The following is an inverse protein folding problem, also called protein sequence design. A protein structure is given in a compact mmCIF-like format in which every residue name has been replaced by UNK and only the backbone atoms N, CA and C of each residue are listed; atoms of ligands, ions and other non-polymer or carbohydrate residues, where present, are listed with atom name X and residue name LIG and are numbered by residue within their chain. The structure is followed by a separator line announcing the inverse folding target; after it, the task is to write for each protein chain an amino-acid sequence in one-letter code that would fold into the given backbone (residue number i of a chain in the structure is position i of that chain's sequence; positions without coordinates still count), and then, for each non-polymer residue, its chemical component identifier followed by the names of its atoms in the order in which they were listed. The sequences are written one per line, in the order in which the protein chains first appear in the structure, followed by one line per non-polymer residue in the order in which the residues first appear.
data_IF_552664024839
#
_entry.id   IF_552664024839
#
_cell.length_a   1.000
_cell.length_b   1.000
_cell.length_c   1.000
_cell.angle_alpha   90.00
_cell.angle_beta   90.00
_cell.angle_gamma   90.00
#
_symmetry.space_group_name_H-M   'P 1'
#
loop_
_entity.id
_entity.type
_entity.pdbx_description
1 polymer ?
#
# COMPACT_ATOMS: atom_id res chain seq x y z
N UNK A 1 97.77 28.30 46.51
CA UNK A 1 96.87 29.10 47.55
C UNK A 1 95.68 29.45 46.80
N UNK A 2 94.95 29.30 46.35
CA UNK A 2 93.04 29.79 46.47
C UNK A 2 92.63 28.62 45.73
N UNK A 3 91.74 28.45 46.05
CA UNK A 3 90.34 27.90 45.92
C UNK A 3 89.51 29.08 45.16
N UNK A 4 88.13 28.76 44.59
CA UNK A 4 87.17 29.08 44.30
C UNK A 4 86.00 27.60 43.95
N UNK A 5 85.23 27.66 44.81
CA UNK A 5 83.90 27.11 44.85
C UNK A 5 83.35 27.59 43.54
N UNK A 6 82.59 27.07 43.73
CA UNK A 6 80.96 27.57 42.76
C UNK A 6 80.29 25.88 42.94
N UNK A 7 79.37 25.93 43.89
CA UNK A 7 78.41 25.24 43.92
C UNK A 7 77.47 25.40 42.83
N UNK A 8 77.06 24.96 42.07
CA UNK A 8 76.09 25.78 40.93
C UNK A 8 74.52 24.56 41.60
N UNK A 9 74.13 25.28 42.30
CA UNK A 9 72.46 25.07 42.77
C UNK A 9 71.48 24.90 41.33
N UNK A 10 71.57 23.19 40.64
CA UNK A 10 70.84 22.85 39.60
C UNK A 10 69.04 23.01 40.24
N UNK A 11 68.53 23.75 39.88
CA UNK A 11 67.00 23.62 40.69
C UNK A 11 66.67 22.31 39.53
N UNK A 12 65.78 21.61 40.37
CA UNK A 12 64.96 20.34 39.91
C UNK A 12 63.94 20.65 38.79
N UNK A 13 64.64 20.18 37.38
CA UNK A 13 63.51 20.12 36.20
C UNK A 13 62.18 19.67 36.43
N UNK A 14 60.83 20.53 36.16
CA UNK A 14 59.23 20.13 36.98
C UNK A 14 59.51 18.88 35.81
N UNK A 15 58.59 17.40 36.22
CA UNK A 15 58.65 16.49 35.21
C UNK A 15 57.69 17.24 34.10
N UNK A 16 57.51 16.44 33.27
CA UNK A 16 56.61 16.82 31.72
C UNK A 16 54.92 16.75 32.10
N UNK A 17 53.99 18.02 31.87
CA UNK A 17 52.98 17.90 32.28
C UNK A 17 52.38 17.00 31.48
N UNK A 18 51.43 16.08 31.49
CA UNK A 18 50.99 14.92 30.99
C UNK A 18 50.20 15.67 29.94
N UNK A 19 49.91 15.15 28.66
CA UNK A 19 49.29 15.76 27.55
C UNK A 19 47.38 15.92 28.37
N UNK A 20 46.57 17.25 27.78
CA UNK A 20 45.37 16.77 28.26
C UNK A 20 44.90 15.84 27.41
N UNK A 21 44.02 15.24 28.38
CA UNK A 21 43.44 14.09 28.50
C UNK A 21 42.40 14.69 26.95
N UNK A 22 42.41 14.13 25.55
CA UNK A 22 41.44 14.42 24.82
C UNK A 22 40.20 13.90 25.27
N UNK A 23 39.54 14.68 26.04
CA UNK A 23 38.12 13.85 26.30
C UNK A 23 37.16 13.48 24.94
N UNK A 24 37.18 12.13 24.92
CA UNK A 24 36.04 11.92 24.05
C UNK A 24 34.94 12.26 23.85
N UNK A 25 34.26 12.77 22.94
CA UNK A 25 33.39 13.33 23.23
C UNK A 25 32.57 11.87 22.02
N UNK A 26 31.82 10.55 22.98
CA UNK A 26 31.57 9.52 21.72
C UNK A 26 30.25 9.41 22.19
N UNK A 27 29.43 9.34 23.13
CA UNK A 27 28.04 9.04 23.77
C UNK A 27 26.74 9.69 23.10
N UNK A 28 26.82 11.12 23.64
CA UNK A 28 26.04 11.36 22.73
C UNK A 28 25.75 11.45 21.30
N UNK A 29 26.20 12.05 20.52
CA UNK A 29 26.15 12.17 18.95
C UNK A 29 26.03 10.56 18.38
N UNK A 30 26.59 9.71 18.68
CA UNK A 30 26.22 8.30 18.60
C UNK A 30 24.85 7.83 18.48
N UNK A 31 23.83 7.93 19.57
CA UNK A 31 22.73 8.36 19.76
C UNK A 31 21.88 8.89 19.17
N UNK A 32 22.19 10.19 18.77
CA UNK A 32 21.69 11.01 18.05
C UNK A 32 21.62 10.85 16.56
N UNK A 33 22.55 10.00 16.33
CA UNK A 33 22.72 9.76 14.90
C UNK A 33 22.03 8.63 14.63
N UNK A 34 22.48 7.78 15.47
CA UNK A 34 21.04 6.37 15.39
C UNK A 34 19.41 6.70 15.31
N UNK A 35 19.05 8.09 16.20
CA UNK A 35 18.05 8.21 15.76
C UNK A 35 17.66 9.43 14.56
N UNK A 36 18.01 9.96 14.19
CA UNK A 36 18.19 10.49 13.09
C UNK A 36 17.96 9.40 11.67
N UNK A 37 18.94 8.39 11.85
CA UNK A 37 19.26 7.35 10.67
C UNK A 37 17.68 6.72 11.01
N UNK A 38 17.29 6.30 12.37
CA UNK A 38 16.20 5.77 12.41
C UNK A 38 14.44 6.49 11.89
N UNK A 39 14.81 7.83 12.10
CA UNK A 39 13.47 8.27 11.40
C UNK A 39 13.52 8.86 9.65
N UNK A 40 14.76 8.48 9.69
CA UNK A 40 14.96 8.17 8.29
C UNK A 40 14.47 7.15 7.24
N UNK A 41 14.92 5.89 7.94
CA UNK A 41 14.09 4.74 7.54
C UNK A 41 12.54 4.59 7.67
N UNK A 42 12.46 5.32 8.70
CA UNK A 42 10.75 5.30 9.15
C UNK A 42 9.93 6.40 8.08
N UNK A 43 10.63 7.22 8.05
CA UNK A 43 10.26 8.30 6.73
C UNK A 43 10.15 7.81 5.27
N UNK A 44 11.13 6.86 4.73
CA UNK A 44 11.25 6.12 3.59
C UNK A 44 10.31 5.12 3.56
N UNK A 45 10.05 4.34 4.43
CA UNK A 45 9.06 3.27 4.73
C UNK A 45 7.79 3.88 4.26
N UNK A 46 7.22 4.90 4.71
CA UNK A 46 6.14 5.44 4.79
C UNK A 46 5.36 6.41 3.53
N UNK A 47 6.94 6.85 2.38
CA UNK A 47 6.73 7.14 1.49
C UNK A 47 7.15 6.11 0.16
N UNK A 48 7.76 5.28 0.45
CA UNK A 48 7.36 3.94 -0.49
C UNK A 48 5.97 3.12 0.04
N UNK A 49 4.92 3.09 1.09
CA UNK A 49 4.57 2.44 0.95
C UNK A 49 3.38 3.64 0.55
N UNK A 50 2.92 4.96 0.61
CA UNK A 50 2.35 5.89 -0.02
C UNK A 50 2.30 5.85 -1.47
N UNK A 51 3.44 5.42 -2.27
CA UNK A 51 3.46 5.63 -3.56
C UNK A 51 3.20 4.05 -3.82
N UNK A 52 3.44 3.06 -2.92
CA UNK A 52 2.67 1.53 -3.66
C UNK A 52 0.94 1.85 -3.32
N UNK A 53 0.64 2.50 -2.71
CA UNK A 53 -1.00 2.71 -2.63
C UNK A 53 -1.58 3.86 -3.83
N UNK A 54 -1.04 4.63 -4.05
CA UNK A 54 -1.16 5.64 -5.26
C UNK A 54 -0.88 4.60 -6.72
N UNK A 55 0.09 4.19 -6.90
CA UNK A 55 0.00 3.11 -7.43
C UNK A 55 -1.02 2.30 -8.08
N UNK A 56 -1.00 1.52 -6.89
CA UNK A 56 -2.81 1.03 -6.47
C UNK A 56 -3.66 1.21 -7.36
N UNK A 57 -4.13 2.36 -6.41
CA UNK A 57 -5.38 3.58 -7.08
C UNK A 57 -5.29 3.85 -8.41
N UNK A 58 -4.14 4.35 -9.14
CA UNK A 58 -4.13 4.45 -10.42
C UNK A 58 -4.01 3.53 -11.36
N UNK A 59 -3.83 2.23 -11.21
CA UNK A 59 -4.03 1.06 -11.72
C UNK A 59 -5.60 0.92 -11.38
N UNK A 60 -6.33 1.21 -10.61
CA UNK A 60 -7.59 0.74 -10.73
C UNK A 60 -8.29 1.73 -11.23
N UNK A 61 -8.12 2.46 -10.99
CA UNK A 61 -8.57 4.00 -12.18
C UNK A 61 -8.73 3.85 -13.85
N UNK A 62 -7.50 3.64 -14.52
CA UNK A 62 -7.00 3.36 -15.65
C UNK A 62 -7.98 2.12 -15.75
N UNK A 63 -7.97 0.51 -15.14
CA UNK A 63 -9.21 -0.35 -15.34
C UNK A 63 -9.94 -0.31 -15.59
N UNK A 64 -10.26 0.21 -14.71
CA UNK A 64 -12.00 0.77 -14.81
C UNK A 64 -12.14 1.35 -15.85
N UNK A 65 -11.49 2.23 -16.58
CA UNK A 65 -11.46 2.99 -17.34
C UNK A 65 -12.07 2.27 -19.25
N UNK A 66 -10.77 1.65 -19.09
CA UNK A 66 -10.55 0.16 -20.05
C UNK A 66 -11.68 -0.31 -20.10
N UNK A 67 -11.95 -1.44 -19.31
CA UNK A 67 -13.07 -2.21 -18.80
C UNK A 67 -14.22 -1.33 -19.20
N UNK A 68 -15.15 -0.15 -18.83
CA UNK A 68 -15.64 -0.07 -18.83
C UNK A 68 -16.02 1.08 -20.18
N UNK A 69 -15.41 1.25 -20.83
CA UNK A 69 -14.98 1.57 -22.50
C UNK A 69 -14.99 -0.21 -23.47
N UNK A 70 -15.08 -0.96 -22.98
CA UNK A 70 -14.72 -2.61 -23.64
C UNK A 70 -16.66 -3.04 -23.75
N UNK A 71 -17.22 -2.69 -21.99
CA UNK A 71 -18.16 -3.00 -21.67
C UNK A 71 -19.18 -1.68 -22.71
N UNK A 72 -19.11 -0.87 -23.13
CA UNK A 72 -19.70 -0.09 -23.90
C UNK A 72 -19.30 -0.63 -25.35
N UNK A 73 -18.45 -1.52 -25.59
CA UNK A 73 -18.60 -1.84 -27.06
C UNK A 73 -18.91 -3.35 -27.14
N UNK A 74 -19.20 -3.61 -25.89
CA UNK A 74 -19.55 -5.08 -26.22
C UNK A 74 -20.09 -5.58 -24.92
N UNK A 75 -21.94 -5.71 -25.00
CA UNK A 75 -22.86 -5.98 -23.88
C UNK A 75 -22.82 -7.02 -23.61
N UNK A 76 -22.20 -8.30 -24.17
CA UNK A 76 -22.02 -9.65 -23.97
C UNK A 76 -21.42 -9.65 -22.84
N UNK A 77 -20.56 -8.78 -22.05
CA UNK A 77 -19.78 -8.72 -21.37
C UNK A 77 -20.22 -9.05 -19.60
N UNK A 78 -21.61 -8.41 -19.55
CA UNK A 78 -22.17 -8.92 -18.75
C UNK A 78 -22.64 -9.90 -18.30
N UNK A 79 -22.89 -10.58 -19.18
CA UNK A 79 -23.69 -12.21 -18.93
C UNK A 79 -22.61 -13.10 -18.42
N UNK A 80 -21.10 -12.79 -19.41
CA UNK A 80 -19.98 -14.13 -18.40
C UNK A 80 -19.91 -13.31 -16.80
N UNK A 81 -20.22 -11.97 -16.11
CA UNK A 81 -19.72 -11.55 -15.29
C UNK A 81 -21.08 -12.11 -14.50
N UNK A 82 -21.88 -11.89 -14.37
CA UNK A 82 -23.15 -12.06 -13.85
C UNK A 82 -23.40 -13.93 -13.46
N UNK A 83 -22.93 -15.05 -14.90
CA UNK A 83 -23.08 -16.29 -14.71
C UNK A 83 -21.57 -16.66 -13.62
N UNK A 84 -20.60 -15.80 -13.85
CA UNK A 84 -19.55 -15.90 -12.83
C UNK A 84 -19.80 -15.61 -11.53
N UNK A 85 -20.34 -14.67 -11.36
CA UNK A 85 -21.07 -14.43 -9.85
C UNK A 85 -22.07 -15.16 -8.98
N UNK A 86 -22.89 -16.03 -10.15
CA UNK A 86 -23.84 -17.00 -9.86
C UNK A 86 -23.51 -18.36 -9.95
N UNK A 87 -22.44 -18.67 -10.41
CA UNK A 87 -22.04 -19.87 -9.96
C UNK A 87 -20.79 -20.19 -8.56
N UNK A 88 -20.46 -18.74 -8.69
CA UNK A 88 -19.55 -18.97 -7.52
C UNK A 88 -20.75 -18.82 -5.77
N UNK A 89 -21.80 -18.42 -6.17
CA UNK A 89 -22.47 -17.87 -4.98
C UNK A 89 -24.00 -18.83 -5.09
N UNK A 90 -24.27 -20.06 -5.50
CA UNK A 90 -24.73 -20.99 -6.01
C UNK A 90 -25.38 -21.55 -5.11
N UNK A 91 -24.51 -22.02 -3.44
CA UNK A 91 -24.90 -22.64 -2.39
C UNK A 91 -25.48 -21.62 -1.89
N UNK A 92 -25.46 -20.15 -1.90
CA UNK A 92 -26.13 -18.83 -1.28
C UNK A 92 -27.42 -18.90 -1.18
N UNK A 93 -27.89 -19.59 -2.42
CA UNK A 93 -29.18 -19.72 -3.18
C UNK A 93 -29.86 -17.65 -3.59
N UNK A 94 -29.16 -17.64 -4.72
CA UNK A 94 -29.60 -16.02 -5.41
C UNK A 94 -30.52 -15.91 -5.66
N UNK A 95 -31.51 -14.81 -5.41
CA UNK A 95 -32.63 -14.89 -5.35
C UNK A 95 -32.94 -13.49 -6.86
N UNK A 96 -31.93 -12.60 -6.97
CA UNK A 96 -32.36 -11.34 -7.98
C UNK A 96 -31.05 -11.08 -8.60
N UNK A 97 -30.46 -10.79 -9.75
CA UNK A 97 -29.16 -9.62 -10.29
C UNK A 97 -30.09 -8.57 -10.43
N UNK A 98 -29.19 -7.65 -9.62
CA UNK A 98 -29.70 -5.74 -10.17
C UNK A 98 -28.32 -5.73 -10.99
N UNK A 99 -28.61 -4.93 -12.38
CA UNK A 99 -27.65 -4.23 -13.27
C UNK A 99 -28.05 -2.41 -13.81
N UNK A 100 -27.22 -2.20 -13.87
CA UNK A 100 -27.42 -0.86 -15.00
C UNK A 100 -28.89 -1.10 -15.53
N UNK A 101 -30.35 -0.31 -16.10
CA UNK A 101 -31.00 -0.47 -16.84
C UNK A 101 -30.87 -0.81 -18.95
N UNK A 102 -29.38 -0.05 -19.31
CA UNK A 102 -29.16 -0.53 -20.30
C UNK A 102 -28.35 -1.63 -20.66
N UNK A 103 -27.21 -2.56 -19.44
CA UNK A 103 -27.16 -3.67 -19.40
C UNK A 103 -28.39 -5.20 -19.03
N UNK A 104 -29.72 -4.96 -18.39
CA UNK A 104 -31.20 -5.80 -18.14
C UNK A 104 -30.81 -6.35 -19.76
N UNK A 105 -30.59 -5.53 -20.68
CA UNK A 105 -31.59 -6.08 -22.12
C UNK A 105 -30.58 -7.55 -22.65
N UNK A 106 -29.49 -7.54 -22.35
CA UNK A 106 -28.46 -8.92 -22.41
C UNK A 106 -28.62 -9.73 -21.61
N UNK A 107 -29.39 -9.39 -20.08
CA UNK A 107 -29.35 -10.69 -19.34
C UNK A 107 -31.06 -10.92 -19.50
N UNK A 108 -31.96 -10.90 -20.58
CA UNK A 108 -33.13 -11.92 -20.83
C UNK A 108 -33.27 -13.05 -20.68
N UNK A 109 -32.56 -13.67 -21.07
CA UNK A 109 -32.09 -15.17 -21.05
C UNK A 109 -31.47 -15.80 -20.02
N UNK A 110 -30.98 -14.96 -18.90
CA UNK A 110 -30.56 -15.58 -17.51
C UNK A 110 -31.54 -16.22 -16.45
N UNK A 111 -31.00 -17.11 -15.78
CA UNK A 111 -31.39 -18.09 -14.86
C UNK A 111 -32.25 -17.94 -13.79
N UNK A 112 -31.90 -16.46 -13.81
CA UNK A 112 -32.63 -15.75 -12.63
C UNK A 112 -33.08 -14.64 -12.58
N UNK A 113 -33.85 -13.70 -11.64
CA UNK A 113 -34.77 -12.70 -11.97
C UNK A 113 -33.52 -11.83 -11.96
N UNK A 114 -33.95 -10.43 -12.92
CA UNK A 114 -33.06 -9.49 -13.24
C UNK A 114 -34.15 -8.38 -13.26
N UNK A 115 -33.24 -7.40 -11.96
CA UNK A 115 -33.46 -6.14 -12.39
C UNK A 115 -32.99 -5.02 -12.84
N UNK A 116 -33.31 -3.62 -13.03
CA UNK A 116 -33.06 -2.72 -13.55
C UNK A 116 -32.42 -1.70 -12.58
N UNK A 117 -31.21 -1.34 -11.94
CA UNK A 117 -31.08 -0.43 -11.25
C UNK A 117 -30.11 0.77 -11.32
N UNK A 118 -30.51 1.67 -11.89
CA UNK A 118 -30.18 3.10 -12.21
C UNK A 118 -28.94 3.73 -11.25
N UNK A 119 -28.41 2.92 -9.97
CA UNK A 119 -27.76 3.76 -9.19
C UNK A 119 -26.06 2.40 -9.64
N UNK A 120 -26.52 1.54 -10.12
CA UNK A 120 -25.44 0.83 -10.92
C UNK A 120 -24.69 1.18 -11.84
N UNK A 121 -23.42 0.72 -12.15
CA UNK A 121 -22.87 1.66 -13.31
C UNK A 121 -22.84 0.42 -14.68
N UNK A 122 -22.72 0.60 -15.67
CA UNK A 122 -22.25 -0.07 -16.90
C UNK A 122 -21.46 -0.96 -16.53
N UNK A 123 -21.45 -2.52 -16.53
CA UNK A 123 -20.92 -3.27 -16.00
C UNK A 123 -20.93 -3.76 -14.97
N UNK A 124 -21.39 -3.08 -13.92
CA UNK A 124 -21.43 -3.09 -12.37
C UNK A 124 -22.91 -4.29 -12.04
N UNK A 125 -22.84 -5.55 -11.05
CA UNK A 125 -24.13 -6.71 -10.92
C UNK A 125 -23.83 -6.18 -9.45
N UNK A 126 -24.78 -6.46 -8.94
CA UNK A 126 -25.42 -6.86 -7.43
C UNK A 126 -25.91 -8.02 -7.28
N UNK A 127 -25.68 -9.57 -6.71
CA UNK A 127 -26.13 -10.49 -6.60
C UNK A 127 -26.89 -10.51 -5.44
N UNK A 128 -28.61 -10.32 -4.87
CA UNK A 128 -28.92 -10.13 -3.82
C UNK A 128 -29.38 -12.05 -3.75
N UNK A 129 -28.57 -12.18 -2.48
CA UNK A 129 -29.02 -13.53 -1.88
C UNK A 129 -30.17 -13.64 -0.81
N UNK A 130 -30.33 -14.79 -0.41
CA UNK A 130 -31.15 -14.78 0.50
C UNK A 130 -31.05 -13.87 1.70
N UNK A 131 -29.25 -13.98 2.43
CA UNK A 131 -28.53 -13.88 3.60
C UNK A 131 -28.26 -12.30 3.56
N UNK A 132 -28.10 -11.45 2.22
CA UNK A 132 -27.74 -10.57 2.02
C UNK A 132 -27.45 -10.52 0.53
N UNK A 133 -26.72 -9.24 0.52
CA UNK A 133 -25.98 -8.64 -1.23
C UNK A 133 -24.69 -9.06 -1.25
N UNK A 134 -24.31 -9.42 -2.74
CA UNK A 134 -23.07 -9.48 -2.73
C UNK A 134 -22.70 -8.81 -3.69
N UNK A 135 -22.06 -7.60 -3.83
CA UNK A 135 -21.37 -6.72 -4.78
C UNK A 135 -20.16 -6.90 -5.78
N UNK A 136 -21.25 -7.21 -6.92
CA UNK A 136 -20.19 -7.89 -8.18
C UNK A 136 -19.31 -6.56 -8.82
N UNK A 137 -19.78 -5.11 -8.80
CA UNK A 137 -19.22 -4.13 -9.18
C UNK A 137 -18.05 -4.46 -9.60
N UNK A 138 -17.55 -3.71 -10.69
CA UNK A 138 -16.05 -3.43 -11.33
C UNK A 138 -15.13 -3.01 -10.90
N UNK A 139 -15.14 -1.97 -9.32
CA UNK A 139 -14.50 -1.88 -8.55
C UNK A 139 -13.98 -3.31 -7.80
N UNK A 140 -14.98 -3.94 -7.16
CA UNK A 140 -14.10 -4.99 -6.32
C UNK A 140 -13.70 -6.23 -6.97
N UNK A 141 -14.26 -6.22 -8.17
CA UNK A 141 -13.34 -7.49 -8.99
C UNK A 141 -12.42 -7.25 -9.26
N UNK A 142 -12.03 -5.52 -9.60
CA UNK A 142 -10.53 -5.11 -10.30
C UNK A 142 -9.63 -4.82 -8.77
N UNK A 143 -10.54 -4.76 -7.56
CA UNK A 143 -9.54 -5.15 -5.97
C UNK A 143 -9.27 -6.30 -5.91
N UNK A 144 -10.25 -7.27 -6.43
CA UNK A 144 -9.69 -8.92 -6.46
C UNK A 144 -8.45 -9.49 -6.96
N UNK A 145 -8.43 -8.67 -8.01
CA UNK A 145 -7.74 -9.31 -9.10
C UNK A 145 -6.49 -8.66 -8.75
N UNK A 146 -6.76 -7.13 -8.33
CA UNK A 146 -5.08 -6.39 -8.17
C UNK A 146 -4.28 -7.32 -6.89
N UNK A 147 -5.56 -7.95 -5.72
CA UNK A 147 -5.03 -8.47 -4.31
C UNK A 147 -4.64 -10.06 -4.99
N UNK A 148 -4.88 -10.58 -5.76
CA UNK A 148 -4.79 -11.93 -6.09
C UNK A 148 -3.38 -11.80 -6.85
N UNK A 149 -3.01 -10.83 -7.82
CA UNK A 149 -1.46 -10.79 -8.20
C UNK A 149 -0.56 -9.97 -7.28
N UNK A 150 -0.86 -9.50 -5.97
CA UNK A 150 -0.29 -9.31 -4.85
C UNK A 150 0.13 -10.40 -4.08
N UNK A 151 -0.61 -11.01 -4.20
CA UNK A 151 -0.44 -12.55 -3.37
C UNK A 151 0.37 -13.58 -4.12
N UNK A 152 0.32 -13.60 -5.20
CA UNK A 152 1.27 -14.63 -6.45
C UNK A 152 2.58 -14.09 -6.18
#
# INVERSE_FOLDING_TARGET
MLRPACDADAAPIPPPMPPPAIAEPAAPREAESAELLREVRLFRARVAEAVDLAAATLLQDIAADVVGRELELAPVAIERIVDRALARYLAEEPLRVRVHPDDAAALRDAPIAVEADPRLRRGDAAVDLRNGTVDASLGVRLDDAVRALAGA
#
